data_IF_140391809596
#
_entry.id   IF_140391809596
#
_cell.length_a   1.000
_cell.length_b   1.000
_cell.length_c   1.000
_cell.angle_alpha   90.00
_cell.angle_beta   90.00
_cell.angle_gamma   90.00
#
_symmetry.space_group_name_H-M   'P 1'
#
loop_
_entity.id
_entity.type
_entity.pdbx_description
1 polymer ?
#
# COMPACT_ATOMS: atom_id res chain seq x y z
N UNK A 1 3.84 17.70 -18.34
CA UNK A 1 5.72 16.95 -18.68
C UNK A 1 6.22 17.33 -19.67
N UNK A 2 5.85 16.88 -20.79
CA UNK A 2 6.22 17.16 -22.00
C UNK A 2 5.54 18.02 -22.49
N UNK A 3 4.96 19.20 -22.45
CA UNK A 3 4.23 20.21 -23.40
C UNK A 3 4.82 21.48 -22.74
N UNK A 4 5.39 21.37 -21.62
CA UNK A 4 5.70 22.80 -20.47
C UNK A 4 7.13 22.54 -20.34
N UNK A 5 7.31 21.08 -20.92
CA UNK A 5 9.24 21.18 -20.63
C UNK A 5 9.90 21.13 -18.98
N UNK A 6 9.41 20.25 -18.44
CA UNK A 6 9.66 19.33 -16.97
C UNK A 6 10.11 18.43 -17.35
N UNK A 7 11.36 18.57 -16.54
CA UNK A 7 12.45 17.26 -16.60
C UNK A 7 12.51 16.57 -15.57
N UNK A 8 12.06 15.34 -15.81
CA UNK A 8 12.56 14.07 -14.37
C UNK A 8 13.42 14.33 -14.71
N UNK A 9 14.42 13.21 -13.20
CA UNK A 9 15.71 13.40 -13.00
C UNK A 9 15.97 12.01 -13.45
N UNK A 10 16.99 11.86 -13.91
CA UNK A 10 17.81 10.73 -14.19
C UNK A 10 17.60 9.14 -13.63
N UNK A 11 18.24 8.51 -13.37
CA UNK A 11 17.84 7.46 -12.81
C UNK A 11 19.25 7.27 -12.52
N UNK A 12 19.37 7.04 -11.25
CA UNK A 12 20.68 6.94 -10.20
C UNK A 12 21.04 5.54 -9.50
N UNK A 13 22.04 5.00 -9.31
CA UNK A 13 22.26 3.98 -8.44
C UNK A 13 22.24 4.55 -6.92
N UNK A 14 22.86 5.81 -7.26
CA UNK A 14 23.23 6.86 -5.71
C UNK A 14 22.12 6.67 -4.72
N UNK A 15 22.03 6.81 -3.55
CA UNK A 15 21.01 6.59 -2.61
C UNK A 15 21.25 8.28 -2.53
N UNK A 16 19.37 8.64 -3.11
CA UNK A 16 19.16 10.31 -2.91
C UNK A 16 18.41 10.59 -1.31
N UNK A 17 18.18 9.85 -0.41
CA UNK A 17 17.46 9.68 0.75
C UNK A 17 18.39 11.06 1.54
N UNK A 18 17.70 12.41 1.95
CA UNK A 18 18.25 13.37 2.72
C UNK A 18 18.97 13.19 3.92
N UNK A 19 18.20 12.10 4.32
CA UNK A 19 18.39 11.15 5.58
C UNK A 19 19.60 10.28 5.97
N UNK A 20 20.05 10.27 4.46
CA UNK A 20 21.45 9.10 4.40
C UNK A 20 20.52 7.54 4.79
N UNK A 21 19.50 7.31 5.12
CA UNK A 21 18.31 6.42 5.58
C UNK A 21 18.79 4.85 3.77
N UNK A 22 18.96 3.46 4.31
CA UNK A 22 19.59 2.63 3.82
C UNK A 22 17.90 2.21 2.74
N UNK A 23 18.18 2.11 1.69
CA UNK A 23 17.15 2.36 0.31
C UNK A 23 16.35 0.96 0.65
N UNK A 24 17.02 -0.14 0.93
CA UNK A 24 16.33 -1.48 1.60
C UNK A 24 16.62 -1.62 2.98
N UNK A 25 15.15 -2.09 3.83
CA UNK A 25 14.52 -2.41 3.44
C UNK A 25 13.04 -1.68 3.05
N UNK A 26 13.60 -0.15 3.64
CA UNK A 26 12.19 1.23 3.62
C UNK A 26 12.02 2.00 2.25
N UNK A 27 12.51 1.47 0.90
CA UNK A 27 11.43 1.43 -0.54
C UNK A 27 10.36 0.73 0.13
N UNK A 28 10.67 -0.46 -0.13
CA UNK A 28 9.33 -1.48 -0.69
C UNK A 28 8.69 -1.24 0.65
N UNK A 29 8.65 -0.55 1.81
CA UNK A 29 7.40 -0.50 3.02
C UNK A 29 6.71 0.79 2.57
N UNK A 30 7.69 2.13 2.45
CA UNK A 30 7.08 3.55 1.60
C UNK A 30 6.07 3.33 0.46
N UNK A 31 6.62 2.73 -0.57
CA UNK A 31 6.15 1.87 -1.82
C UNK A 31 5.21 1.16 -1.37
N UNK A 32 3.84 0.86 0.14
CA UNK A 32 3.40 -0.44 0.00
C UNK A 32 2.44 -0.63 -1.07
N UNK A 33 1.35 -0.15 -1.42
CA UNK A 33 0.51 -0.66 -2.40
C UNK A 33 1.21 -0.57 -3.59
N UNK A 34 2.15 0.56 -4.36
CA UNK A 34 3.00 -0.03 -5.48
C UNK A 34 3.89 -1.03 -5.55
N UNK A 35 4.23 -1.58 -4.76
CA UNK A 35 5.06 -2.41 -4.62
C UNK A 35 4.56 -3.84 -3.95
N UNK A 36 3.62 -4.13 -3.43
CA UNK A 36 2.55 -5.15 -3.23
C UNK A 36 1.50 -5.27 -2.18
N UNK A 37 0.24 -4.78 -2.41
CA UNK A 37 -0.52 -4.74 -1.36
C UNK A 37 -1.10 -5.71 -0.76
N UNK A 38 -1.16 -5.65 0.27
CA UNK A 38 -1.83 -6.68 1.37
C UNK A 38 -3.47 -6.46 1.58
N UNK A 39 -3.63 -4.87 1.72
CA UNK A 39 -5.10 -4.41 1.59
C UNK A 39 -6.02 -4.88 0.36
N UNK A 40 -5.48 -4.92 -0.51
CA UNK A 40 -6.48 -5.68 -1.90
C UNK A 40 -6.56 -7.34 -1.70
N UNK A 41 -5.87 -7.89 -0.55
CA UNK A 41 -6.35 -9.45 -0.19
C UNK A 41 -7.48 -9.44 0.77
N UNK A 42 -7.18 -8.04 1.72
CA UNK A 42 -8.58 -8.16 2.27
C UNK A 42 -10.33 -7.77 1.44
N UNK A 43 -9.94 -7.05 0.69
CA UNK A 43 -11.36 -6.86 -0.41
C UNK A 43 -11.20 -8.00 -1.20
N UNK A 44 -10.12 -8.91 -1.41
CA UNK A 44 -10.68 -9.57 -2.48
C UNK A 44 -11.73 -10.57 -2.85
N UNK A 45 -12.46 -11.06 -1.32
CA UNK A 45 -13.54 -11.79 -1.09
C UNK A 45 -14.22 -11.28 -1.17
N UNK A 46 -14.56 -9.76 -1.21
CA UNK A 46 -16.11 -9.11 -1.26
C UNK A 46 -16.18 -9.19 -3.02
N UNK A 47 -15.28 -8.87 -3.70
CA UNK A 47 -14.91 -8.54 -5.12
C UNK A 47 -15.38 -10.48 -5.43
N UNK A 48 -15.08 -11.03 -5.25
CA UNK A 48 -15.21 -12.35 -5.69
C UNK A 48 -16.24 -12.82 -5.60
N UNK A 49 -17.40 -12.25 -4.40
CA UNK A 49 -18.97 -12.60 -4.62
C UNK A 49 -19.26 -12.09 -5.61
N UNK A 50 -19.14 -11.17 -6.21
CA UNK A 50 -19.77 -10.21 -7.20
C UNK A 50 -19.36 -10.37 -8.95
N UNK A 51 -18.14 -11.75 -9.05
CA UNK A 51 -17.71 -11.56 -10.15
C UNK A 51 -18.72 -12.99 -10.17
N UNK A 52 -19.41 -13.39 -11.66
CA UNK A 52 -19.97 -14.57 -11.93
C UNK A 52 -19.36 -15.71 -12.82
N UNK A 53 -18.17 -14.81 -13.47
CA UNK A 53 -16.99 -16.00 -14.41
C UNK A 53 -15.90 -15.86 -14.05
N UNK A 54 -15.15 -17.44 -13.85
CA UNK A 54 -13.60 -17.16 -13.65
C UNK A 54 -12.97 -15.89 -14.90
N UNK A 55 -13.34 -16.19 -15.79
CA UNK A 55 -12.48 -15.49 -17.06
C UNK A 55 -12.75 -13.71 -16.66
N UNK A 56 -13.62 -13.03 -15.77
CA UNK A 56 -13.74 -11.96 -15.37
C UNK A 56 -12.53 -11.54 -14.13
N UNK A 57 -12.28 -12.59 -13.42
CA UNK A 57 -10.41 -12.50 -12.83
C UNK A 57 -9.67 -11.61 -13.39
N UNK A 58 -9.26 -11.93 -14.43
CA UNK A 58 -8.29 -11.30 -14.86
C UNK A 58 -8.68 -9.53 -15.17
N UNK A 59 -9.51 -9.32 -15.55
CA UNK A 59 -9.80 -7.82 -15.95
C UNK A 59 -9.71 -7.17 -14.20
N UNK A 60 -10.93 -8.05 -13.51
CA UNK A 60 -11.00 -7.19 -12.39
C UNK A 60 -9.97 -6.97 -11.48
N UNK A 61 -9.17 -8.04 -11.34
CA UNK A 61 -8.01 -8.27 -10.20
C UNK A 61 -6.26 -7.82 -10.71
N UNK A 62 -6.57 -8.29 -12.09
CA UNK A 62 -4.84 -8.47 -12.42
C UNK A 62 -5.18 -7.17 -13.22
N UNK A 63 -6.15 -6.67 -14.05
CA UNK A 63 -6.49 -5.43 -14.60
C UNK A 63 -6.42 -4.36 -14.02
N UNK A 64 -7.09 -4.05 -12.85
CA UNK A 64 -6.61 -2.76 -12.18
C UNK A 64 -6.31 -2.73 -11.80
N UNK A 65 -4.88 -3.87 -11.08
CA UNK A 65 -3.90 -3.32 -10.56
C UNK A 65 -2.50 -3.08 -11.24
N UNK A 66 -2.48 -3.21 -12.65
CA UNK A 66 -2.17 -2.67 -13.91
C UNK A 66 -2.13 -1.41 -13.99
N UNK A 67 -3.59 -1.14 -14.44
CA UNK A 67 -4.34 0.42 -14.13
C UNK A 67 -3.74 1.32 -12.96
N UNK A 68 -3.49 1.03 -12.14
CA UNK A 68 -3.28 1.62 -10.71
C UNK A 68 -1.89 1.66 -10.89
N UNK A 69 -0.74 0.80 -11.39
CA UNK A 69 0.38 1.14 -11.11
C UNK A 69 1.01 1.84 -12.40
N UNK A 70 -0.06 2.10 -13.35
CA UNK A 70 0.25 3.24 -14.42
C UNK A 70 0.07 4.40 -14.00
N UNK A 71 -1.16 4.69 -13.34
CA UNK A 71 -1.46 6.30 -12.54
C UNK A 71 -0.05 6.22 -11.28
N UNK A 72 0.17 5.45 -10.88
CA UNK A 72 1.07 5.55 -9.42
C UNK A 72 2.69 5.90 -10.26
N UNK A 73 2.80 5.39 -11.38
CA UNK A 73 4.10 6.16 -11.92
C UNK A 73 4.38 7.43 -12.90
N UNK A 74 2.52 7.67 -13.17
CA UNK A 74 2.64 9.55 -13.33
C UNK A 74 2.42 9.90 -12.53
N UNK A 75 1.75 10.28 -11.47
CA UNK A 75 1.91 10.74 -10.25
C UNK A 75 3.52 11.05 -9.62
N UNK A 76 4.31 9.85 -9.54
CA UNK A 76 5.87 9.59 -9.47
C UNK A 76 6.46 10.23 -10.04
N UNK A 77 5.98 10.26 -11.80
CA UNK A 77 6.73 11.13 -12.45
C UNK A 77 6.89 12.89 -12.54
N UNK A 78 5.37 12.90 -12.22
CA UNK A 78 4.59 14.45 -11.95
C UNK A 78 5.45 15.08 -10.65
N UNK A 79 5.69 14.54 -9.89
CA UNK A 79 6.29 15.05 -8.25
C UNK A 79 7.76 15.02 -8.70
N UNK A 80 8.38 14.16 -9.14
CA UNK A 80 9.62 14.35 -9.29
C UNK A 80 10.26 15.62 -10.24
N UNK A 81 9.16 15.68 -11.36
CA UNK A 81 9.60 16.64 -12.61
C UNK A 81 9.02 18.39 -11.64
N UNK A 82 8.05 18.25 -10.96
CA UNK A 82 7.29 19.76 -10.31
C UNK A 82 8.18 19.83 -9.05
N UNK A 83 8.76 18.96 -8.30
CA UNK A 83 8.88 19.64 -7.06
C UNK A 83 10.82 19.73 -6.54
N UNK A 84 11.20 19.09 -7.68
CA UNK A 84 12.69 19.13 -7.83
C UNK A 84 13.39 18.75 -6.51
N UNK A 85 12.90 17.89 -6.01
CA UNK A 85 13.65 17.36 -4.31
C UNK A 85 12.64 17.32 -3.30
N UNK A 86 13.97 17.21 -1.97
CA UNK A 86 12.72 17.23 -0.92
C UNK A 86 12.63 18.15 -0.03
N UNK A 87 13.45 19.51 -0.19
CA UNK A 87 13.28 20.51 0.26
C UNK A 87 11.65 21.46 -0.01
N UNK A 88 11.77 21.50 -1.93
CA UNK A 88 10.28 22.13 -1.97
C UNK A 88 9.30 21.51 -1.91
N UNK A 89 9.37 19.57 -2.13
CA UNK A 89 8.23 18.76 -1.99
C UNK A 89 7.57 19.11 -0.38
N UNK A 90 8.80 19.10 0.81
CA UNK A 90 8.48 19.74 2.08
C UNK A 90 7.54 20.69 2.36
N UNK A 91 8.13 22.05 1.89
CA UNK A 91 7.92 23.02 1.90
C UNK A 91 6.40 23.49 1.21
N UNK A 92 5.99 21.98 0.36
CA UNK A 92 4.62 22.44 0.28
C UNK A 92 3.65 21.53 0.69
N UNK A 93 3.81 20.11 0.80
CA UNK A 93 3.79 19.19 1.26
C UNK A 93 3.16 19.29 3.06
N UNK A 94 4.05 19.37 3.44
CA UNK A 94 5.05 19.64 4.81
C UNK A 94 3.54 19.99 5.94
N UNK A 95 2.75 20.87 5.10
CA UNK A 95 1.87 21.49 6.03
C UNK A 95 0.38 20.50 5.83
N UNK A 96 0.00 20.56 4.47
CA UNK A 96 -0.83 19.36 3.95
C UNK A 96 -0.86 18.97 2.48
N UNK A 97 -0.61 17.47 2.19
CA UNK A 97 0.06 17.11 0.89
C UNK A 97 -1.29 16.78 0.17
N UNK A 98 -2.63 17.34 0.49
CA UNK A 98 -3.46 18.06 -0.45
C UNK A 98 -3.44 19.47 -1.23
N UNK A 99 -2.30 19.93 -1.10
CA UNK A 99 -2.50 21.38 -1.15
C UNK A 99 -1.04 21.34 -2.04
N UNK A 100 0.18 20.15 -2.36
CA UNK A 100 0.93 20.10 -2.61
C UNK A 100 0.25 19.67 -4.56
N UNK A 101 -1.21 18.78 -4.09
CA UNK A 101 -1.20 17.79 -5.42
C UNK A 101 -2.08 19.11 -5.93
N UNK A 102 -3.18 19.81 -5.41
CA UNK A 102 -3.23 21.06 -6.09
C UNK A 102 -2.62 21.86 -6.74
N UNK A 103 -1.29 22.10 -6.41
CA UNK A 103 -0.36 23.00 -6.66
C UNK A 103 0.19 22.13 -8.10
N UNK A 104 0.62 21.53 -7.92
CA UNK A 104 1.72 20.45 -9.11
C UNK A 104 0.25 20.39 -10.25
N UNK A 105 -1.14 20.15 -9.43
CA UNK A 105 -2.15 19.90 -10.62
C UNK A 105 -2.26 21.31 -11.23
N UNK A 106 -2.65 22.44 -11.08
CA UNK A 106 -3.35 23.40 -11.45
C UNK A 106 -1.71 23.63 -12.44
N UNK A 107 -0.66 23.56 -11.48
CA UNK A 107 0.80 24.28 -12.71
C UNK A 107 0.77 23.09 -13.71
N UNK A 108 0.57 21.87 -13.84
CA UNK A 108 0.99 20.90 -14.64
C UNK A 108 -0.46 20.92 -16.01
N UNK A 109 -1.64 21.19 -15.36
CA UNK A 109 -2.93 21.09 -16.06
C UNK A 109 -3.60 21.90 -16.25
N UNK A 110 -3.13 23.20 -15.59
CA UNK A 110 -4.19 24.35 -15.81
C UNK A 110 -5.57 23.70 -14.47
N UNK A 111 -6.60 25.31 -14.29
CA UNK A 111 -7.42 25.22 -13.63
C UNK A 111 -8.45 23.90 -13.88
N UNK A 112 -9.00 23.83 -14.82
CA UNK A 112 -9.95 22.39 -15.40
C UNK A 112 -9.42 21.26 -15.54
N UNK A 113 -8.18 21.21 -16.06
CA UNK A 113 -7.56 19.49 -15.56
C UNK A 113 -7.33 19.29 -14.10
N UNK A 114 -6.88 20.23 -13.08
CA UNK A 114 -6.79 20.26 -11.88
C UNK A 114 -7.82 20.03 -11.11
N UNK A 115 -8.91 20.71 -11.38
CA UNK A 115 -10.76 20.46 -10.67
C UNK A 115 -10.39 19.17 -11.37
N UNK A 116 -10.52 18.30 -12.51
CA UNK A 116 -10.77 16.87 -12.89
C UNK A 116 -9.78 15.95 -11.90
N UNK A 117 -8.51 16.51 -11.49
CA UNK A 117 -7.63 15.49 -10.92
C UNK A 117 -8.05 15.54 -9.64
N UNK A 118 -8.46 16.48 -8.72
CA UNK A 118 -8.83 16.69 -7.27
C UNK A 118 -10.31 15.89 -7.12
N UNK A 119 -10.70 15.82 -8.46
CA UNK A 119 -12.09 14.89 -7.64
C UNK A 119 -11.96 13.63 -8.21
N UNK A 120 -10.88 12.97 -8.53
CA UNK A 120 -9.90 11.86 -8.65
C UNK A 120 -9.72 11.65 -7.36
N UNK A 121 -8.15 12.42 -6.91
CA UNK A 121 -7.79 12.33 -5.55
C UNK A 121 -8.99 12.34 -4.44
N UNK A 122 -9.91 12.96 -4.56
CA UNK A 122 -10.71 13.00 -2.95
C UNK A 122 -11.96 11.55 -3.47
N UNK A 123 -12.65 11.61 -4.80
CA UNK A 123 -12.93 10.57 -4.90
C UNK A 123 -12.48 9.17 -4.12
N UNK A 124 -11.44 8.58 -5.03
CA UNK A 124 -10.73 7.54 -4.53
C UNK A 124 -10.45 7.07 -3.26
N UNK A 125 -9.71 7.57 -2.51
CA UNK A 125 -10.07 7.62 -0.74
C UNK A 125 -11.21 7.72 0.10
N UNK A 126 -12.08 8.37 -0.79
CA UNK A 126 -13.48 7.99 -0.29
C UNK A 126 -14.13 6.49 0.00
N UNK A 127 -14.00 6.32 -1.71
CA UNK A 127 -14.64 4.85 -2.25
C UNK A 127 -13.82 3.85 -1.42
N UNK A 128 -12.53 4.13 -1.68
CA UNK A 128 -11.75 2.91 -1.18
C UNK A 128 -11.79 2.76 0.78
N UNK A 129 -12.11 3.93 1.36
CA UNK A 129 -12.66 4.07 2.67
C UNK A 129 -13.78 3.47 2.97
N UNK A 130 -14.82 3.69 2.49
CA UNK A 130 -15.88 3.08 2.66
C UNK A 130 -15.90 1.22 2.43
N UNK A 131 -15.00 0.93 1.59
CA UNK A 131 -14.99 -0.48 1.15
C UNK A 131 -13.86 -1.07 2.08
N UNK A 132 -13.07 -0.21 2.44
CA UNK A 132 -12.06 -0.48 3.95
C UNK A 132 -13.15 -0.90 5.21
N UNK A 133 -13.64 0.05 5.48
CA UNK A 133 -14.68 0.11 6.44
C UNK A 133 -15.63 -1.05 6.41
N UNK A 134 -16.25 -1.36 5.46
CA UNK A 134 -17.11 -2.53 5.29
C UNK A 134 -16.35 -3.61 5.04
N UNK A 135 -15.15 -3.60 4.64
CA UNK A 135 -14.51 -4.83 5.19
C UNK A 135 -13.90 -5.46 5.96
N UNK A 136 -13.23 -4.57 6.99
CA UNK A 136 -13.39 -4.72 8.68
C UNK A 136 -14.33 -4.98 9.06
N UNK A 137 -15.66 -4.37 8.72
CA UNK A 137 -16.81 -5.08 9.59
C UNK A 137 -17.13 -6.38 9.56
N UNK A 138 -16.87 -6.73 8.15
CA UNK A 138 -17.46 -8.33 7.59
C UNK A 138 -16.36 -8.90 8.34
N UNK A 139 -14.60 -8.95 7.68
CA UNK A 139 -13.99 -9.48 9.00
C UNK A 139 -13.91 -9.82 10.19
N UNK A 140 -14.71 -8.77 10.69
CA UNK A 140 -14.66 -8.66 12.40
C UNK A 140 -15.99 -9.85 12.70
N UNK A 141 -17.27 -9.72 11.62
CA UNK A 141 -18.32 -10.42 11.64
C UNK A 141 -18.02 -12.20 11.83
N UNK A 142 -17.09 -12.33 10.92
CA UNK A 142 -16.95 -13.49 10.02
C UNK A 142 -15.90 -14.11 11.35
N UNK A 143 -15.12 -13.83 11.84
CA UNK A 143 -14.01 -14.14 12.93
C UNK A 143 -14.65 -14.38 14.29
N UNK A 144 -15.83 -13.54 14.92
CA UNK A 144 -16.83 -13.91 15.97
C UNK A 144 -18.21 -14.01 15.24
N UNK A 145 -18.63 -15.35 14.21
CA UNK A 145 -19.48 -15.87 13.73
C UNK A 145 -20.33 -14.85 14.01
N UNK A 146 -20.88 -13.42 14.01
CA UNK A 146 -21.73 -12.66 14.16
C UNK A 146 -22.48 -12.09 12.88
N UNK A 147 -24.29 -12.65 12.74
CA UNK A 147 -24.39 -12.37 11.33
C UNK A 147 -25.21 -11.18 11.43
N UNK A 148 -24.87 -10.74 9.92
CA UNK A 148 -24.84 -9.31 9.27
C UNK A 148 -26.63 -9.16 8.64
N UNK A 149 -27.48 -9.86 8.61
CA UNK A 149 -28.68 -9.59 8.09
C UNK A 149 -29.43 -8.16 9.19
N UNK A 150 -29.24 -8.45 10.35
CA UNK A 150 -29.97 -7.74 11.35
C UNK A 150 -29.31 -6.42 11.22
N UNK A 151 -29.93 -5.33 11.44
CA UNK A 151 -29.47 -4.03 11.40
C UNK A 151 -28.76 -3.43 12.27
N UNK A 152 -29.30 -3.96 13.47
CA UNK A 152 -28.41 -3.68 14.43
C UNK A 152 -27.23 -4.18 14.66
N UNK A 153 -26.50 -5.44 14.42
CA UNK A 153 -25.53 -6.30 14.49
C UNK A 153 -24.65 -5.85 13.51
N UNK A 154 -24.76 -4.90 12.48
CA UNK A 154 -23.88 -4.31 11.33
C UNK A 154 -23.75 -2.94 12.50
N UNK A 155 -24.41 -2.20 13.35
CA UNK A 155 -24.11 -0.83 13.63
C UNK A 155 -23.35 -1.64 14.94
N UNK A 156 -23.39 -2.71 15.26
CA UNK A 156 -22.76 -2.51 16.85
C UNK A 156 -21.25 -2.86 16.45
N UNK A 157 -20.73 -3.56 15.11
CA UNK A 157 -19.81 -3.16 14.98
C UNK A 157 -18.87 -1.85 14.34
N UNK A 158 -19.75 -1.60 13.27
CA UNK A 158 -19.67 -0.04 12.89
C UNK A 158 -19.60 0.94 13.37
N UNK A 159 -20.15 1.29 14.43
CA UNK A 159 -19.97 1.96 15.91
C UNK A 159 -18.55 2.12 16.21
N UNK A 160 -18.10 1.18 16.57
CA UNK A 160 -17.35 1.21 17.40
C UNK A 160 -15.85 1.37 16.46
N UNK A 161 -16.07 0.44 15.09
CA UNK A 161 -14.73 0.85 14.16
C UNK A 161 -14.94 2.01 13.65
N UNK A 162 -16.14 2.56 13.32
CA UNK A 162 -15.93 3.93 13.29
C UNK A 162 -15.10 4.71 14.04
N UNK A 163 -15.53 5.27 15.49
CA UNK A 163 -14.96 5.77 16.09
C UNK A 163 -13.27 5.13 16.57
N UNK A 164 -13.10 4.18 16.31
CA UNK A 164 -11.57 4.21 16.39
C UNK A 164 -11.04 4.96 15.08
N UNK A 165 -11.53 4.78 14.11
CA UNK A 165 -11.18 5.47 13.03
C UNK A 165 -11.24 7.27 12.99
N UNK A 166 -12.40 8.05 14.05
CA UNK A 166 -11.91 8.72 14.18
C UNK A 166 -10.74 9.07 15.20
N UNK A 167 -10.71 8.06 15.95
CA UNK A 167 -9.45 8.35 17.19
C UNK A 167 -8.25 8.71 16.23
N UNK A 168 -7.94 7.67 15.15
CA UNK A 168 -7.22 7.67 14.21
C UNK A 168 -6.86 8.89 13.59
N UNK A 169 -7.74 9.84 13.32
CA UNK A 169 -7.35 10.86 12.47
C UNK A 169 -6.65 11.62 13.06
N UNK A 170 -7.01 11.79 14.80
CA UNK A 170 -5.97 13.07 15.74
C UNK A 170 -4.41 12.24 16.30
N UNK A 171 -4.30 11.14 15.44
CA UNK A 171 -2.88 10.40 15.76
C UNK A 171 -2.08 11.56 14.33
N UNK A 172 -0.57 11.60 14.28
CA UNK A 172 0.09 12.28 13.48
C UNK A 172 0.06 10.97 12.00
N UNK A 173 -0.24 11.46 11.25
CA UNK A 173 -0.05 11.14 9.69
C UNK A 173 0.99 10.14 9.69
N UNK A 174 1.97 10.76 9.90
CA UNK A 174 3.31 9.96 9.26
C UNK A 174 3.50 8.65 10.27
N UNK A 175 3.48 8.93 11.72
CA UNK A 175 3.22 7.48 12.73
C UNK A 175 2.33 6.65 11.66
N UNK A 176 1.12 7.02 11.75
CA UNK A 176 -0.45 6.14 11.33
C UNK A 176 0.41 5.26 9.53
N UNK A 177 0.75 6.42 8.70
CA UNK A 177 1.24 5.72 7.36
C UNK A 177 2.70 4.60 7.64
N UNK A 178 3.36 4.89 8.84
CA UNK A 178 4.51 3.92 8.95
C UNK A 178 4.35 2.44 9.53
N UNK A 179 2.53 2.50 10.51
CA UNK A 179 2.52 1.41 10.71
C UNK A 179 1.61 0.93 10.23
N UNK A 180 1.00 1.52 8.98
CA UNK A 180 -0.08 0.90 7.43
C UNK A 180 0.93 0.18 6.87
N UNK A 181 1.97 1.02 6.57
CA UNK A 181 2.81 0.74 5.43
C UNK A 181 3.33 -1.17 5.95
N UNK A 182 3.81 -0.88 7.04
CA UNK A 182 4.03 -2.31 7.62
C UNK A 182 3.59 -3.40 7.61
N UNK A 183 2.00 -2.95 8.35
CA UNK A 183 1.27 -3.71 8.40
C UNK A 183 0.55 -3.98 7.07
N UNK A 184 0.39 -3.79 6.32
CA UNK A 184 -0.27 -3.90 4.79
C UNK A 184 1.22 -5.20 4.36
N UNK A 185 2.43 -4.36 4.32
CA UNK A 185 3.10 -5.77 3.63
C UNK A 185 3.47 -7.01 4.74
N UNK A 186 3.38 -7.01 5.55
CA UNK A 186 3.13 -8.35 6.75
C UNK A 186 2.00 -9.01 6.15
N UNK A 187 0.42 -8.12 6.15
CA UNK A 187 -0.54 -8.93 5.03
C UNK A 187 -0.03 -9.55 3.88
N UNK A 188 0.41 -8.82 2.75
CA UNK A 188 1.07 -9.21 1.54
C UNK A 188 1.84 -10.53 2.03
N UNK A 189 2.68 -10.61 3.04
CA UNK A 189 3.63 -11.84 3.05
C UNK A 189 3.00 -12.82 3.23
N UNK A 190 2.11 -12.73 4.48
CA UNK A 190 1.02 -14.20 4.77
C UNK A 190 0.40 -14.42 3.97
N UNK A 191 -0.47 -13.40 2.59
CA UNK A 191 -1.27 -14.12 2.06
C UNK A 191 -0.46 -14.70 0.93
N UNK A 192 0.85 -14.32 0.59
CA UNK A 192 1.84 -14.67 -0.65
C UNK A 192 2.31 -16.21 -0.19
N UNK A 193 2.35 -16.27 1.44
CA UNK A 193 2.59 -17.51 1.92
C UNK A 193 1.65 -18.67 1.38
N UNK A 194 0.35 -18.37 2.31
CA UNK A 194 -1.44 -18.95 1.99
C UNK A 194 -1.47 -19.17 0.13
N UNK A 195 -1.08 -17.95 -0.71
CA UNK A 195 -1.00 -18.69 -2.43
C UNK A 195 -0.46 -19.84 -2.62
N UNK A 196 0.93 -19.43 -2.59
CA UNK A 196 1.92 -20.15 -2.78
C UNK A 196 1.49 -21.83 -2.17
N UNK A 197 1.05 -21.92 -0.80
CA UNK A 197 0.51 -23.50 0.11
C UNK A 197 -0.77 -23.89 -0.63
N UNK A 198 -1.50 -22.88 -1.35
CA UNK A 198 -2.31 -23.14 -2.23
C UNK A 198 -2.23 -23.79 -3.61
N UNK A 199 -1.31 -23.08 -4.43
CA UNK A 199 -0.98 -23.29 -5.75
C UNK A 199 -0.24 -24.46 -5.42
N UNK A 200 0.79 -24.76 -4.41
CA UNK A 200 1.67 -26.49 -4.10
C UNK A 200 0.22 -27.49 -4.19
N UNK A 201 -0.56 -27.20 -3.14
CA UNK A 201 -1.24 -28.23 -3.04
C UNK A 201 -2.82 -28.57 -4.13
N UNK A 202 -2.44 -27.82 -5.24
CA UNK A 202 -3.50 -27.87 -6.19
C UNK A 202 -2.60 -28.31 -7.28
N UNK A 203 -1.31 -28.53 -7.45
CA UNK A 203 -0.21 -28.92 -8.67
C UNK A 203 0.11 -27.54 -9.51
N UNK A 204 -0.18 -26.36 -9.15
CA UNK A 204 0.13 -25.17 -9.88
C UNK A 204 1.20 -24.61 -10.07
N UNK A 205 1.75 -23.55 -10.93
CA UNK A 205 2.46 -22.79 -10.79
C UNK A 205 2.57 -22.03 -9.52
N UNK A 206 3.12 -22.85 -8.39
CA UNK A 206 3.67 -21.86 -7.24
C UNK A 206 5.04 -20.85 -7.26
N UNK A 207 5.60 -20.98 -8.33
CA UNK A 207 6.56 -19.90 -8.37
C UNK A 207 6.04 -18.46 -8.59
N UNK A 208 5.26 -18.32 -8.83
CA UNK A 208 4.45 -17.19 -9.37
C UNK A 208 3.77 -15.87 -7.84
N UNK A 209 4.04 -16.98 -6.65
CA UNK A 209 3.87 -16.57 -5.23
C UNK A 209 5.15 -16.68 -4.20
N UNK A 210 5.71 -17.79 -4.50
CA UNK A 210 6.53 -18.29 -3.37
C UNK A 210 7.98 -17.27 -3.88
N UNK A 211 8.20 -16.70 -4.75
CA UNK A 211 9.46 -15.42 -5.13
C UNK A 211 8.99 -14.44 -4.26
N UNK A 212 7.60 -13.74 -4.53
CA UNK A 212 7.72 -12.56 -3.84
C UNK A 212 7.34 -12.97 -3.13
N UNK A 213 6.70 -13.95 -2.10
CA UNK A 213 6.12 -14.79 -0.45
C UNK A 213 7.80 -14.33 0.52
N UNK A 214 8.79 -14.71 -0.51
CA UNK A 214 10.43 -15.05 0.41
C UNK A 214 10.87 -13.95 0.34
N UNK A 215 11.07 -13.02 -0.71
CA UNK A 215 11.16 -11.37 -0.99
C UNK A 215 10.43 -10.46 0.07
N UNK A 216 9.16 -11.01 0.08
CA UNK A 216 8.46 -9.89 0.70
C UNK A 216 8.85 -10.15 2.14
N UNK A 217 9.27 -11.49 2.92
CA UNK A 217 9.57 -11.95 3.79
C UNK A 217 11.01 -11.30 4.61
N UNK A 218 11.77 -11.22 3.75
CA UNK A 218 12.63 -10.45 4.17
C UNK A 218 12.82 -9.11 4.03
N UNK A 219 11.94 -8.37 3.36
CA UNK A 219 11.21 -6.91 3.25
C UNK A 219 10.86 -6.51 4.59
N UNK A 220 10.25 -7.52 4.98
CA UNK A 220 9.25 -6.91 6.36
C UNK A 220 10.07 -7.26 7.59
N UNK A 221 10.95 -8.40 7.62
CA UNK A 221 11.78 -8.66 8.62
C UNK A 221 12.54 -7.69 8.96
N UNK A 222 13.36 -6.95 7.82
CA UNK A 222 14.35 -6.92 8.13
C UNK A 222 13.91 -5.11 8.43
N UNK A 223 12.92 -4.52 7.77
CA UNK A 223 12.22 -3.35 8.48
C UNK A 223 12.04 -3.01 9.82
N UNK A 224 11.33 -4.39 10.54
CA UNK A 224 10.62 -3.78 11.65
C UNK A 224 11.79 -4.56 12.62
N UNK A 225 13.50 -4.91 12.14
CA UNK A 225 14.40 -4.94 13.06
C UNK A 225 14.97 -3.50 12.94
N UNK A 226 15.20 -2.33 11.71
CA UNK A 226 15.63 -1.25 11.59
C UNK A 226 14.92 -0.20 12.27
N UNK A 227 13.42 -0.04 12.20
CA UNK A 227 12.80 0.90 12.00
C UNK A 227 12.85 1.46 13.18
N UNK A 228 12.36 2.60 13.64
CA UNK A 228 12.54 3.75 14.56
C UNK A 228 11.00 2.92 15.47
N UNK A 229 10.20 2.26 14.90
CA UNK A 229 8.88 1.90 15.77
C UNK A 229 9.22 0.18 16.14
N UNK A 230 10.13 -0.07 15.81
CA UNK A 230 10.44 -1.96 15.23
C UNK A 230 11.81 -1.41 16.24
N UNK A 231 13.02 -2.61 16.12
CA UNK A 231 13.98 -3.05 17.54
C UNK A 231 15.35 -1.75 17.06
N UNK A 232 15.36 -0.89 16.31
CA UNK A 232 16.20 0.00 16.20
C UNK A 232 17.66 -0.78 15.94
N UNK A 233 17.75 -2.03 15.56
CA UNK A 233 18.79 -2.59 14.93
C UNK A 233 19.71 -2.02 13.64
N UNK A 234 20.99 -2.21 13.72
CA UNK A 234 21.90 -1.74 12.60
C UNK A 234 21.89 -2.57 11.11
N UNK A 235 21.34 -1.70 9.89
CA UNK A 235 21.19 -2.55 8.87
C UNK A 235 21.40 -3.70 8.34
N UNK A 236 22.77 -3.78 9.00
CA UNK A 236 23.48 -4.88 8.60
C UNK A 236 23.18 -6.27 9.15
N UNK A 237 23.02 -5.86 10.40
CA UNK A 237 21.46 -7.12 11.60
C UNK A 237 20.67 -7.13 11.07
N UNK A 238 19.76 -5.95 10.94
CA UNK A 238 18.52 -5.69 10.47
C UNK A 238 18.23 -7.06 9.15
N UNK A 239 18.88 -6.60 7.91
CA UNK A 239 18.91 -7.63 6.69
C UNK A 239 19.30 -8.71 7.12
N UNK A 240 20.74 -8.85 7.68
CA UNK A 240 20.92 -10.67 7.70
C UNK A 240 19.70 -11.17 8.33
N UNK A 241 18.82 -10.71 9.60
CA UNK A 241 18.45 -11.57 10.22
C UNK A 241 16.41 -11.53 9.22
N UNK A 242 16.36 -10.23 8.31
CA UNK A 242 15.37 -10.59 7.00
C UNK A 242 15.53 -11.97 6.40
N UNK A 243 17.07 -12.09 5.81
CA UNK A 243 17.72 -12.90 4.97
C UNK A 243 17.11 -14.61 5.88
N UNK A 244 17.63 -14.39 7.02
CA UNK A 244 17.51 -15.76 7.99
C UNK A 244 15.77 -16.42 8.18
N UNK A 245 15.00 -15.25 8.54
CA UNK A 245 13.69 -15.36 8.59
C UNK A 245 13.16 -15.59 6.85
N UNK A 246 13.72 -15.59 6.35
CA UNK A 246 12.90 -15.62 4.51
C UNK A 246 13.15 -16.99 4.17
N UNK A 247 14.75 -17.66 4.76
CA UNK A 247 15.19 -18.96 4.47
C UNK A 247 14.42 -20.08 5.26
N UNK A 248 14.10 -19.97 6.52
CA UNK A 248 13.28 -20.40 7.70
C UNK A 248 12.03 -20.60 7.03
N UNK A 249 11.22 -19.79 6.10
CA UNK A 249 9.84 -19.72 5.78
C UNK A 249 9.74 -20.40 4.73
N UNK A 250 10.80 -20.29 3.98
CA UNK A 250 10.74 -20.88 3.06
C UNK A 250 10.79 -22.58 2.67
N UNK A 251 11.42 -22.95 3.92
CA UNK A 251 11.35 -24.58 4.40
C UNK A 251 10.07 -25.12 5.37
N UNK A 252 9.83 -23.76 5.78
CA UNK A 252 8.26 -24.55 6.96
C UNK A 252 7.39 -24.61 5.76
N UNK A 253 7.08 -23.39 4.95
CA UNK A 253 5.85 -23.51 3.67
C UNK A 253 6.23 -23.91 2.59
#
# INVERSE_FOLDING_TARGET
LIVKGYNIPELTLTNLHPGGKSIFPYLFITIACGAISGFHATQSPLMARCVEHEREIRPVFYGSMVAEGIIALIWAAAAMAFFHGEPQLQALYGTNPAVGVQEMSVALLGSVGAGLAILGVVACPITSGDTAFRSARLTIADTFNIKQDPIKNRFMIAIPLFAVGVALTFIDFNVIWRYFAWSNQTLAMIMLWTGTMFLLKTNKNYFITVIPAIFMTVVTFSYIMQAPEGFKLSPAIGNGIGIAAGLIFTVIF
#
